data_IF_713351120897
#
_entry.id   IF_713351120897
#
_cell.length_a   1.000
_cell.length_b   1.000
_cell.length_c   1.000
_cell.angle_alpha   90.00
_cell.angle_beta   90.00
_cell.angle_gamma   90.00
#
_symmetry.space_group_name_H-M   'P 1'
#
loop_
_entity.id
_entity.type
_entity.pdbx_description
1 polymer ?
#
# COMPACT_ATOMS: atom_id res chain seq x y z
N UNK A 1 -42.06 59.95 6.80
CA UNK A 1 -41.13 60.13 5.79
C UNK A 1 -39.76 60.57 6.68
N UNK A 2 -39.09 59.28 6.62
CA UNK A 2 -37.42 59.22 7.77
C UNK A 2 -37.21 57.95 7.12
N UNK A 3 -35.59 57.93 6.47
CA UNK A 3 -35.40 56.84 5.73
C UNK A 3 -34.29 56.21 6.85
N UNK A 4 -34.75 55.02 6.37
CA UNK A 4 -33.69 53.97 7.55
C UNK A 4 -32.51 54.23 7.05
N UNK A 5 -31.10 54.14 7.14
CA UNK A 5 -30.39 54.22 7.15
C UNK A 5 -29.07 52.78 6.30
N UNK A 6 -28.56 52.79 5.65
CA UNK A 6 -28.22 51.41 4.60
C UNK A 6 -26.59 51.32 5.04
N UNK A 7 -26.57 51.49 6.52
CA UNK A 7 -25.12 51.64 6.97
C UNK A 7 -24.89 50.48 7.24
N UNK A 8 -25.23 49.36 7.82
CA UNK A 8 -25.22 48.35 9.01
C UNK A 8 -25.36 47.04 7.59
N UNK A 9 -25.57 46.76 6.90
CA UNK A 9 -25.46 45.58 5.97
C UNK A 9 -24.31 45.13 5.04
N UNK A 10 -23.61 46.11 4.89
CA UNK A 10 -22.10 46.12 4.25
C UNK A 10 -20.99 45.53 5.15
N UNK A 11 -21.08 45.37 6.08
CA UNK A 11 -20.08 44.63 7.10
C UNK A 11 -20.27 42.93 7.36
N UNK A 12 -21.37 42.88 7.26
CA UNK A 12 -21.47 41.04 7.44
C UNK A 12 -21.26 40.53 6.71
N UNK A 13 -21.45 40.61 5.25
CA UNK A 13 -21.05 39.75 3.86
C UNK A 13 -18.96 39.70 3.96
N UNK A 14 -18.20 40.61 4.40
CA UNK A 14 -16.78 39.99 4.73
C UNK A 14 -16.26 39.10 5.47
N UNK A 15 -17.09 38.97 6.76
CA UNK A 15 -16.69 37.84 7.56
C UNK A 15 -17.44 36.41 7.39
N UNK A 16 -18.28 35.97 6.68
CA UNK A 16 -18.51 35.13 5.84
C UNK A 16 -17.52 34.96 4.92
N UNK A 17 -16.97 35.35 3.78
CA UNK A 17 -16.01 35.07 2.70
C UNK A 17 -15.17 34.72 3.35
N UNK A 18 -14.46 35.15 4.55
CA UNK A 18 -13.11 34.82 5.17
C UNK A 18 -13.10 33.56 6.05
N UNK A 19 -14.10 33.19 6.17
CA UNK A 19 -14.68 32.02 6.80
C UNK A 19 -14.31 31.00 5.74
N UNK A 20 -14.70 30.78 4.62
CA UNK A 20 -14.66 30.11 3.57
C UNK A 20 -13.28 29.95 3.24
N UNK A 21 -12.62 30.96 3.12
CA UNK A 21 -11.55 31.27 2.06
C UNK A 21 -10.72 30.09 3.38
N UNK A 22 -10.64 30.76 4.54
CA UNK A 22 -9.83 29.91 5.35
C UNK A 22 -9.62 28.51 5.52
N UNK A 23 -10.68 27.98 5.77
CA UNK A 23 -11.68 26.36 5.48
C UNK A 23 -10.78 25.81 4.49
N UNK A 24 -10.54 26.40 3.31
CA UNK A 24 -10.35 25.92 1.94
C UNK A 24 -8.82 25.77 1.75
N UNK A 25 -8.66 27.18 2.73
CA UNK A 25 -6.48 26.97 2.56
C UNK A 25 -6.12 25.66 3.65
N UNK A 26 -6.79 25.57 4.51
CA UNK A 26 -6.96 24.57 5.65
C UNK A 26 -6.88 23.00 5.01
N UNK A 27 -7.60 22.78 4.93
CA UNK A 27 -7.87 21.28 3.60
C UNK A 27 -6.90 20.99 2.61
N UNK A 28 -6.60 22.28 1.52
CA UNK A 28 -5.62 22.26 0.87
C UNK A 28 -4.53 21.88 1.53
N UNK A 29 -3.93 22.72 2.30
CA UNK A 29 -2.69 22.27 3.15
C UNK A 29 -2.57 20.96 3.81
N UNK A 30 -3.59 20.46 4.82
CA UNK A 30 -3.87 18.98 5.25
C UNK A 30 -3.73 18.26 4.24
N UNK A 31 -4.86 18.37 3.06
CA UNK A 31 -3.99 17.20 1.91
C UNK A 31 -2.91 16.90 0.93
N UNK A 32 -1.86 18.40 1.08
CA UNK A 32 -1.12 18.51 0.56
C UNK A 32 -0.12 17.99 1.55
N UNK A 33 0.03 17.84 3.26
CA UNK A 33 0.63 17.27 4.54
C UNK A 33 0.49 15.61 4.39
N UNK A 34 -1.00 15.57 4.14
CA UNK A 34 -1.00 14.13 3.96
C UNK A 34 -1.35 13.01 2.80
N UNK A 35 -0.56 14.37 1.55
CA UNK A 35 -0.38 13.74 0.34
C UNK A 35 1.59 13.35 0.59
N UNK A 36 2.03 14.17 1.17
CA UNK A 36 3.42 14.05 1.90
C UNK A 36 3.33 13.15 2.46
N UNK A 37 3.07 12.69 3.33
CA UNK A 37 3.42 11.31 4.32
C UNK A 37 2.74 10.38 3.60
N UNK A 38 2.31 10.41 2.59
CA UNK A 38 1.78 8.80 2.28
C UNK A 38 2.74 8.71 1.34
N UNK A 39 3.24 9.57 0.31
CA UNK A 39 4.35 9.73 -0.54
C UNK A 39 6.11 9.19 0.23
N UNK A 40 5.77 9.97 1.50
CA UNK A 40 7.08 9.03 2.39
C UNK A 40 7.59 7.93 2.76
N UNK A 41 6.14 7.32 3.21
CA UNK A 41 5.31 6.03 3.78
C UNK A 41 5.51 5.05 2.69
N UNK A 42 5.42 5.28 1.14
CA UNK A 42 4.97 4.84 0.06
C UNK A 42 6.67 4.53 0.00
N UNK A 43 7.33 5.41 -0.42
CA UNK A 43 9.04 5.19 -0.84
C UNK A 43 9.38 4.37 0.56
N UNK A 44 9.16 4.67 2.32
CA UNK A 44 10.04 3.77 2.72
C UNK A 44 9.47 2.03 2.41
N UNK A 45 8.03 1.91 2.72
CA UNK A 45 7.86 0.57 2.05
C UNK A 45 8.73 0.25 0.96
N UNK A 46 8.81 0.98 -0.18
CA UNK A 46 9.20 0.60 -1.62
C UNK A 46 11.01 0.00 -1.21
N UNK A 47 11.23 0.76 -0.24
CA UNK A 47 13.04 0.54 0.32
C UNK A 47 12.90 -0.87 0.82
N UNK A 48 12.07 -1.24 1.80
CA UNK A 48 12.45 -1.79 2.90
C UNK A 48 11.91 -3.20 1.35
N UNK A 49 10.98 -3.28 0.73
CA UNK A 49 10.39 -4.37 0.04
C UNK A 49 12.39 -4.62 -1.07
N UNK A 50 12.51 -3.18 -1.78
CA UNK A 50 13.88 -3.79 -2.75
C UNK A 50 14.77 -4.32 -1.76
N UNK A 51 14.93 -3.93 -0.33
CA UNK A 51 16.00 -4.58 0.18
C UNK A 51 16.00 -6.49 0.84
N UNK A 52 14.49 -6.40 1.29
CA UNK A 52 14.53 -7.65 1.37
C UNK A 52 14.44 -8.66 -0.15
N UNK A 53 14.68 -8.14 -1.43
CA UNK A 53 14.31 -8.76 -2.36
C UNK A 53 15.94 -9.10 -2.82
N UNK A 54 16.32 -7.96 -2.44
CA UNK A 54 18.16 -8.28 -2.96
C UNK A 54 18.62 -9.26 -2.14
N UNK A 55 18.10 -9.04 -0.74
CA UNK A 55 18.74 -10.57 -0.06
C UNK A 55 18.14 -11.84 0.08
N UNK A 56 16.93 -12.21 -0.62
CA UNK A 56 16.61 -13.09 -0.90
C UNK A 56 16.96 -13.54 -2.23
N UNK A 57 16.92 -12.76 -3.18
CA UNK A 57 17.22 -13.20 -4.90
C UNK A 57 18.73 -12.57 -5.36
N UNK A 58 20.00 -13.20 -5.24
CA UNK A 58 20.97 -13.14 -6.24
C UNK A 58 20.50 -12.31 -7.55
N UNK A 59 21.62 -11.44 -7.69
CA UNK A 59 21.02 -10.53 -9.20
C UNK A 59 19.74 -10.12 -9.39
N UNK A 60 18.79 -9.89 -8.40
CA UNK A 60 17.47 -9.09 -8.02
C UNK A 60 17.99 -7.53 -8.28
N UNK A 61 18.65 -7.13 -7.92
CA UNK A 61 19.54 -5.63 -8.88
C UNK A 61 19.29 -5.30 -9.97
N UNK A 62 19.71 -6.46 -10.93
CA UNK A 62 19.32 -5.79 -12.21
C UNK A 62 18.46 -5.66 -13.02
N UNK A 63 17.00 -6.15 -12.28
CA UNK A 63 15.48 -5.82 -12.72
C UNK A 63 14.45 -5.37 -11.63
N UNK A 64 15.16 -5.24 -10.61
CA UNK A 64 14.32 -4.23 -9.96
C UNK A 64 14.50 -3.16 -9.15
N UNK A 65 13.97 -2.12 -8.91
CA UNK A 65 14.40 -1.15 -8.83
C UNK A 65 13.40 -0.36 -7.73
N UNK A 66 13.52 0.47 -6.91
CA UNK A 66 12.59 1.37 -6.15
C UNK A 66 11.69 1.96 -6.99
N UNK A 67 11.36 2.91 -7.60
CA UNK A 67 10.52 3.17 -8.75
C UNK A 67 9.77 2.49 -9.59
N UNK A 68 10.08 1.46 -9.90
CA UNK A 68 9.16 0.54 -10.01
C UNK A 68 8.58 -0.07 -9.40
N UNK A 69 8.94 -0.44 -7.47
CA UNK A 69 7.83 -0.63 -6.96
C UNK A 69 7.09 0.69 -5.84
N UNK A 70 7.51 1.85 -6.08
CA UNK A 70 6.52 2.83 -5.76
C UNK A 70 5.43 2.76 -6.84
N UNK A 71 5.62 2.91 -8.15
CA UNK A 71 4.91 2.41 -9.50
C UNK A 71 3.41 1.33 -8.60
N UNK A 72 4.17 0.08 -8.64
CA UNK A 72 3.81 -1.00 -7.87
C UNK A 72 2.71 -0.48 -6.84
N UNK A 73 2.92 -0.15 -6.10
CA UNK A 73 2.08 0.68 -5.04
C UNK A 73 1.18 1.24 -5.37
N UNK A 74 1.77 2.36 -5.75
CA UNK A 74 0.49 3.84 -6.40
C UNK A 74 -0.39 2.72 -7.03
N UNK A 75 -0.75 1.84 -8.11
CA UNK A 75 -1.54 1.12 -8.87
C UNK A 75 -2.75 0.68 -8.01
N UNK A 76 -1.74 -0.34 -6.52
CA UNK A 76 -2.56 -1.10 -5.86
C UNK A 76 -3.60 -0.20 -5.55
N UNK A 77 -3.02 1.17 -4.49
CA UNK A 77 -3.38 2.02 -3.33
C UNK A 77 -4.70 2.76 -4.79
N UNK A 78 -4.52 2.75 -6.03
CA UNK A 78 -5.37 3.51 -7.27
C UNK A 78 -6.71 2.45 -7.36
N UNK A 79 -6.17 1.46 -7.56
CA UNK A 79 -7.20 0.08 -8.46
C UNK A 79 -8.02 -0.47 -7.39
N UNK A 80 -7.03 -0.74 -5.89
CA UNK A 80 -7.64 -1.97 -4.86
C UNK A 80 -7.65 -1.49 -3.80
N UNK A 81 -7.52 0.06 -3.32
CA UNK A 81 -7.91 0.54 -2.12
C UNK A 81 -6.42 0.04 -0.88
N UNK A 82 -5.49 0.01 -1.60
CA UNK A 82 -4.30 -0.53 -0.94
C UNK A 82 -3.84 0.69 0.67
N UNK A 83 -4.19 -0.06 1.82
CA UNK A 83 -3.60 1.07 2.62
C UNK A 83 -1.90 0.66 2.72
N UNK A 84 -1.99 1.45 3.94
CA UNK A 84 -0.19 1.59 4.56
C UNK A 84 -0.21 0.23 5.23
N UNK A 85 -0.94 -0.04 6.52
CA UNK A 85 -1.27 -1.51 7.38
C UNK A 85 -1.03 -2.42 6.29
N UNK A 86 -1.85 -2.67 5.36
CA UNK A 86 -1.83 -3.91 4.48
C UNK A 86 -0.33 -4.05 4.19
N UNK A 87 0.02 -2.79 3.29
CA UNK A 87 1.61 -2.73 2.43
C UNK A 87 2.61 -3.52 3.24
N UNK A 88 2.44 -3.17 4.52
CA UNK A 88 3.43 -3.46 5.82
C UNK A 88 3.35 -4.63 6.33
N UNK A 89 1.72 -5.20 6.84
CA UNK A 89 1.67 -7.05 6.85
C UNK A 89 1.97 -7.50 5.12
N UNK A 90 1.95 -6.79 4.36
CA UNK A 90 2.49 -7.96 2.76
C UNK A 90 3.90 -7.77 3.10
N UNK A 91 4.84 -7.11 3.45
CA UNK A 91 6.28 -7.15 3.77
C UNK A 91 6.66 -7.70 4.75
N UNK A 92 5.82 -7.69 5.79
CA UNK A 92 6.24 -8.97 6.89
C UNK A 92 5.57 -10.08 6.13
N UNK A 93 4.26 -10.68 5.81
CA UNK A 93 3.96 -11.85 5.32
C UNK A 93 5.25 -11.87 4.10
N UNK A 94 5.96 -11.80 3.20
CA UNK A 94 7.13 -11.82 2.28
C UNK A 94 8.37 -12.15 3.44
N UNK A 95 8.50 -11.23 4.04
CA UNK A 95 10.02 -11.66 5.35
C UNK A 95 9.40 -13.27 5.65
N UNK A 96 8.09 -13.53 6.26
CA UNK A 96 7.97 -14.39 6.84
C UNK A 96 8.04 -15.97 6.07
N UNK A 97 8.05 -15.60 4.64
CA UNK A 97 7.95 -17.06 3.55
C UNK A 97 9.29 -16.82 3.33
N UNK A 98 10.31 -15.65 3.08
CA UNK A 98 11.89 -16.24 3.15
C UNK A 98 12.43 -16.85 4.05
N UNK A 99 11.91 -16.66 4.95
CA UNK A 99 12.60 -17.50 6.51
C UNK A 99 11.72 -19.10 6.46
N UNK A 100 11.07 -19.23 6.76
CA UNK A 100 10.29 -20.19 6.15
C UNK A 100 10.79 -21.41 5.28
N UNK A 101 10.79 -20.56 4.23
CA UNK A 101 11.27 -21.50 2.70
C UNK A 101 12.93 -22.00 3.38
N UNK A 102 13.46 -20.99 3.69
CA UNK A 102 15.32 -21.56 3.75
C UNK A 102 14.98 -22.48 5.54
N UNK A 103 14.45 -22.20 6.10
CA UNK A 103 14.19 -23.78 7.52
C UNK A 103 13.61 -24.89 6.88
N UNK A 104 12.91 -24.69 5.85
CA UNK A 104 12.08 -25.82 4.92
C UNK A 104 13.00 -26.51 4.37
N UNK A 105 14.36 -25.98 3.51
CA UNK A 105 15.35 -26.39 2.86
C UNK A 105 14.31 -26.49 1.79
N UNK A 106 13.18 -25.40 1.49
CA UNK A 106 12.14 -26.22 -0.22
C UNK A 106 12.83 -24.01 -1.00
N UNK A 107 13.46 -24.14 -1.70
CA UNK A 107 14.32 -23.07 -2.40
C UNK A 107 12.93 -22.78 -3.86
N UNK A 108 11.87 -22.37 -3.20
CA UNK A 108 10.51 -21.78 -4.09
C UNK A 108 10.95 -20.38 -4.97
N UNK A 109 12.04 -19.52 -4.40
CA UNK A 109 12.00 -18.23 -4.97
C UNK A 109 12.92 -18.67 -6.09
N UNK A 110 12.38 -18.17 -7.00
CA UNK A 110 13.27 -18.08 -8.87
C UNK A 110 12.65 -16.26 -8.89
N UNK A 111 14.26 -15.73 -9.77
CA UNK A 111 13.84 -14.50 -10.25
C UNK A 111 12.61 -14.79 -11.37
N UNK A 112 12.27 -15.53 -11.70
CA UNK A 112 11.42 -15.88 -12.68
C UNK A 112 9.76 -15.90 -12.15
N UNK A 113 10.14 -16.28 -10.45
CA UNK A 113 8.40 -16.44 -10.07
C UNK A 113 8.57 -15.22 -9.26
N UNK A 114 9.04 -14.12 -8.81
CA UNK A 114 9.50 -13.31 -7.92
C UNK A 114 8.33 -12.33 -7.55
N UNK A 115 8.33 -11.98 -9.27
CA UNK A 115 7.06 -11.04 -8.93
C UNK A 115 5.86 -11.62 -8.26
N UNK A 116 5.70 -12.24 -8.93
CA UNK A 116 4.01 -13.10 -8.24
C UNK A 116 4.31 -13.57 -7.27
N UNK A 117 5.15 -13.80 -6.52
CA UNK A 117 4.91 -13.62 -4.99
C UNK A 117 5.15 -12.42 -4.03
N UNK A 118 5.42 -11.38 -4.51
CA UNK A 118 5.07 -9.87 -4.03
C UNK A 118 3.64 -9.48 -3.95
N UNK A 119 3.20 -9.81 -5.50
CA UNK A 119 1.52 -9.95 -5.79
C UNK A 119 0.62 -10.62 -4.52
N UNK A 120 1.08 -11.93 -4.35
CA UNK A 120 0.53 -12.47 -3.91
C UNK A 120 0.33 -12.06 -2.41
N UNK A 121 1.98 -11.37 -1.63
CA UNK A 121 1.96 -11.56 -0.27
C UNK A 121 1.01 -9.81 -0.21
N UNK A 122 0.70 -9.27 -0.90
CA UNK A 122 0.09 -7.91 -0.88
C UNK A 122 -1.51 -8.43 -1.07
N UNK A 123 -1.74 -8.96 -1.81
CA UNK A 123 -3.20 -9.70 -2.08
C UNK A 123 -4.04 -10.15 -0.66
N UNK A 124 -2.81 -11.39 -0.04
CA UNK A 124 -2.92 -12.05 1.21
C UNK A 124 -3.28 -10.94 2.36
N UNK A 125 -2.21 -9.71 1.79
CA UNK A 125 -2.30 -8.40 3.35
C UNK A 125 -4.27 -8.04 3.62
N UNK A 126 -4.12 -7.84 1.87
CA UNK A 126 -5.31 -6.85 2.08
C UNK A 126 -6.54 -8.27 1.96
N UNK A 127 -6.29 -8.88 1.72
CA UNK A 127 -7.58 -10.17 2.23
C UNK A 127 -7.96 -10.20 3.77
N UNK A 128 -6.93 -10.07 4.27
CA UNK A 128 -6.64 -10.45 5.51
C UNK A 128 -7.22 -8.63 6.54
N UNK A 129 -7.49 -7.57 5.94
CA UNK A 129 -7.55 -6.61 6.38
C UNK A 129 -8.98 -6.00 6.24
N UNK A 130 -9.21 -6.16 5.06
CA UNK A 130 -10.26 -5.63 4.48
C UNK A 130 -11.08 -6.08 4.99
N UNK A 131 -12.67 -5.44 5.22
CA UNK A 131 -14.17 -6.56 5.47
C UNK A 131 -14.79 -6.67 3.91
N UNK A 132 -14.32 -5.86 3.06
CA UNK A 132 -14.65 -6.32 1.31
C UNK A 132 -13.45 -5.88 0.11
N UNK A 133 -12.88 -7.62 -0.18
CA UNK A 133 -11.66 -6.96 -0.69
C UNK A 133 -11.91 -7.92 -2.41
N UNK A 134 -11.10 -7.37 -3.13
CA UNK A 134 -11.43 -7.81 -4.26
C UNK A 134 -11.12 -9.26 -4.35
N UNK A 135 -11.31 -9.82 -5.42
CA UNK A 135 -10.96 -11.42 -5.73
C UNK A 135 -10.21 -11.64 -6.43
N UNK A 136 -9.56 -13.03 -6.33
CA UNK A 136 -8.23 -13.03 -7.35
C UNK A 136 -8.87 -12.86 -8.90
N UNK A 137 -9.80 -12.82 -9.29
CA UNK A 137 -9.92 -12.77 -10.83
C UNK A 137 -9.51 -11.13 -11.35
N UNK A 138 -10.02 -10.33 -10.48
CA UNK A 138 -9.70 -8.45 -10.70
C UNK A 138 -8.27 -8.88 -10.07
N UNK A 139 -6.96 -9.48 -9.79
CA UNK A 139 -6.08 -9.23 -9.53
C UNK A 139 -5.04 -9.77 -10.53
N UNK A 140 -5.63 -10.66 -11.47
CA UNK A 140 -5.36 -11.82 -11.98
C UNK A 140 -5.58 -10.81 -14.02
N UNK A 141 -6.65 -10.15 -13.64
CA UNK A 141 -6.81 -9.06 -14.73
C UNK A 141 -5.83 -7.81 -14.27
N UNK A 142 -5.49 -7.35 -13.23
CA UNK A 142 -5.08 -6.50 -13.46
C UNK A 142 -3.35 -6.57 -13.31
N UNK A 143 -2.81 -7.40 -13.44
CA UNK A 143 -1.42 -7.71 -13.21
C UNK A 143 -1.20 -8.66 -14.75
N UNK A 144 -2.33 -9.11 -15.13
CA UNK A 144 -2.37 -10.13 -16.48
C UNK A 144 -1.61 -11.07 -16.50
N UNK A 145 -1.64 -12.02 -14.66
CA UNK A 145 -1.31 -12.76 -14.48
C UNK A 145 -2.67 -13.94 -14.73
N UNK A 146 -2.60 -15.20 -15.13
CA UNK A 146 -3.69 -16.54 -15.58
C UNK A 146 -4.25 -16.62 -13.71
N UNK A 147 -5.10 -16.52 -13.74
CA UNK A 147 -6.16 -16.81 -12.79
C UNK A 147 -5.74 -17.97 -11.81
N UNK A 148 -5.56 -19.19 -12.55
CA UNK A 148 -5.32 -20.57 -12.57
C UNK A 148 -3.59 -20.83 -11.76
N UNK A 149 -2.75 -19.37 -12.29
CA UNK A 149 -1.36 -19.38 -12.02
C UNK A 149 -1.49 -18.74 -10.57
N UNK A 150 -2.50 -17.69 -10.29
CA UNK A 150 -2.50 -16.80 -9.38
C UNK A 150 -2.95 -17.97 -7.90
N UNK A 151 -4.13 -18.07 -8.10
CA UNK A 151 -4.79 -19.07 -7.22
C UNK A 151 -4.07 -20.20 -6.84
N UNK A 152 -2.99 -20.87 -7.28
CA UNK A 152 -2.27 -21.88 -7.18
C UNK A 152 -0.88 -21.40 -6.09
N UNK A 153 0.12 -20.04 -6.52
CA UNK A 153 0.82 -19.45 -6.25
C UNK A 153 0.35 -18.81 -4.44
N UNK A 154 -0.65 -18.55 -4.37
CA UNK A 154 -1.48 -18.10 -3.34
C UNK A 154 -1.76 -19.08 -2.34
N UNK A 155 -2.21 -20.48 -2.65
CA UNK A 155 -2.53 -21.70 -1.85
C UNK A 155 -0.97 -21.91 -1.55
N UNK A 156 0.37 -21.94 -2.65
CA UNK A 156 1.25 -22.40 -2.34
C UNK A 156 2.34 -21.43 -1.52
N UNK A 157 2.04 -20.26 -1.48
CA UNK A 157 2.58 -19.24 -0.54
C UNK A 157 2.12 -19.08 0.76
N UNK A 158 0.55 -19.47 1.45
CA UNK A 158 0.15 -20.24 2.46
C UNK A 158 0.64 -21.15 3.21
N UNK A 159 0.75 -22.32 2.58
CA UNK A 159 1.65 -23.54 2.95
C UNK A 159 2.88 -23.22 3.32
N UNK A 160 3.58 -22.73 2.56
CA UNK A 160 5.53 -21.92 2.91
C UNK A 160 5.38 -21.59 4.32
N UNK A 161 4.49 -20.26 4.61
CA UNK A 161 4.12 -19.67 5.62
C UNK A 161 3.41 -21.09 7.17
N UNK A 162 3.13 -22.15 6.57
CA UNK A 162 2.15 -22.74 7.17
C UNK A 162 0.94 -22.25 8.28
N UNK A 163 0.47 -21.12 6.87
CA UNK A 163 -0.70 -20.36 7.15
C UNK A 163 -0.63 -19.89 8.69
N UNK A 164 0.36 -19.08 9.37
CA UNK A 164 0.98 -18.33 10.32
C UNK A 164 0.69 -16.76 9.15
N UNK A 165 -0.78 -16.31 9.65
CA UNK A 165 -0.79 -14.78 9.09
C UNK A 165 -0.79 -13.78 9.99
N UNK A 166 -1.02 -14.06 10.99
CA UNK A 166 -0.97 -13.27 12.30
C UNK A 166 0.39 -12.47 12.37
N UNK A 167 -0.10 -11.32 12.11
CA UNK A 167 1.50 -10.62 12.19
C UNK A 167 0.67 -9.10 13.02
N UNK A 168 1.65 -9.05 13.89
CA UNK A 168 2.14 -7.87 14.71
C UNK A 168 2.51 -6.55 14.51
N UNK A 169 1.66 -5.39 13.90
CA UNK A 169 2.22 -4.47 13.21
C UNK A 169 3.21 -3.40 14.24
N UNK A 170 2.99 -3.80 15.85
CA UNK A 170 3.80 -3.31 16.73
C UNK A 170 5.49 -3.82 16.29
N UNK A 171 5.76 -4.54 15.70
CA UNK A 171 7.22 -5.07 15.60
C UNK A 171 7.99 -4.35 14.63
N UNK A 172 7.21 -3.39 13.42
CA UNK A 172 7.61 -2.64 12.70
C UNK A 172 8.40 -1.04 13.23
N UNK A 173 8.05 -0.86 14.24
CA UNK A 173 9.08 -0.07 14.69
C UNK A 173 10.53 0.11 15.29
N UNK A 174 11.23 -1.59 15.48
CA UNK A 174 12.06 -2.19 16.25
C UNK A 174 12.85 -2.61 15.16
N UNK A 175 12.90 -2.43 14.29
CA UNK A 175 13.74 -3.25 13.13
C UNK A 175 13.87 -2.28 11.81
#
# INVERSE_FOLDING_TARGET
MDTIDSSTIQEAKSQDQLLQFADSCHIETQIKTCNGRNKQQQQMIAQKLVQIIYDAVPGADKFITIPQFEQFLQQLQQKAELHVEEAMRAVMLLQRFIAKQQKKNVRVIKVSNFGTLIIVSFILAMKLSQEKTHNNQFFAEMFGIPLAHLNRSEISFLRIIDFELWVDIETLITQ
#
